data_IF_941313662229
#
_entry.id   IF_941313662229
#
_cell.length_a   1.000
_cell.length_b   1.000
_cell.length_c   1.000
_cell.angle_alpha   90.00
_cell.angle_beta   90.00
_cell.angle_gamma   90.00
#
_symmetry.space_group_name_H-M   'P 1'
#
loop_
_entity.id
_entity.type
_entity.pdbx_description
1 polymer ?
#
# COMPACT_ATOMS: atom_id res chain seq x y z
N UNK A 1 25.09 17.04 -21.04
CA UNK A 1 23.45 16.67 -20.35
C UNK A 1 23.29 16.04 -19.18
N UNK A 2 23.02 16.55 -18.61
CA UNK A 2 22.97 16.35 -17.06
C UNK A 2 22.07 14.77 -16.46
N UNK A 3 20.85 14.52 -17.12
CA UNK A 3 20.56 13.44 -16.74
C UNK A 3 21.00 11.97 -17.20
N UNK A 4 22.54 12.24 -18.15
CA UNK A 4 23.07 10.50 -18.56
C UNK A 4 24.01 10.16 -17.22
N UNK A 5 24.28 11.23 -16.54
CA UNK A 5 25.63 10.99 -15.85
C UNK A 5 24.51 10.57 -14.17
N UNK A 6 23.27 10.21 -14.25
CA UNK A 6 22.52 10.48 -13.12
C UNK A 6 22.77 8.29 -12.60
N UNK A 7 22.90 8.26 -11.18
CA UNK A 7 23.24 6.80 -10.76
C UNK A 7 22.29 5.95 -11.56
N UNK A 8 21.14 6.05 -11.84
CA UNK A 8 19.77 5.54 -11.92
C UNK A 8 19.76 5.86 -13.58
N UNK A 9 20.46 6.39 -14.17
CA UNK A 9 20.20 6.37 -15.73
C UNK A 9 20.10 5.24 -16.84
N UNK A 10 21.61 5.14 -16.37
CA UNK A 10 21.19 3.30 -17.04
C UNK A 10 20.45 2.01 -16.61
N UNK A 11 19.52 1.91 -15.01
CA UNK A 11 19.21 1.39 -14.92
C UNK A 11 17.69 0.68 -16.15
N UNK A 12 18.18 -0.40 -16.84
CA UNK A 12 17.04 -0.55 -17.68
C UNK A 12 16.03 -1.88 -17.22
N UNK A 13 16.28 -2.08 -15.96
CA UNK A 13 15.22 -2.71 -15.06
C UNK A 13 15.63 -1.76 -13.34
N UNK A 14 14.14 -1.28 -12.65
CA UNK A 14 13.56 -1.32 -11.70
C UNK A 14 13.46 -2.72 -11.44
N UNK A 15 14.25 -3.11 -10.76
CA UNK A 15 13.69 -4.95 -9.85
C UNK A 15 12.50 -4.43 -8.49
N UNK A 16 13.00 -2.92 -8.34
CA UNK A 16 11.64 -2.95 -6.96
C UNK A 16 10.78 -2.38 -8.13
N UNK A 17 9.80 -2.15 -9.38
CA UNK A 17 8.65 -2.18 -10.53
C UNK A 17 8.21 -2.92 -10.60
N UNK A 18 9.12 -4.32 -10.57
CA UNK A 18 8.57 -5.51 -11.36
C UNK A 18 8.72 -7.23 -10.66
N UNK A 19 8.45 -6.25 -9.72
CA UNK A 19 7.65 -7.71 -8.75
C UNK A 19 6.84 -7.58 -8.92
N UNK A 20 5.97 -8.69 -9.76
CA UNK A 20 4.58 -8.81 -9.55
C UNK A 20 4.10 -8.80 -8.00
N UNK A 21 3.09 -8.58 -7.93
CA UNK A 21 2.55 -7.97 -6.35
C UNK A 21 2.99 -8.75 -5.74
N UNK A 22 4.16 -8.56 -4.92
CA UNK A 22 4.22 -9.59 -3.93
C UNK A 22 3.98 -8.75 -2.57
N UNK A 23 3.68 -7.55 -2.41
CA UNK A 23 2.48 -7.30 -1.60
C UNK A 23 1.65 -8.25 -1.13
N UNK A 24 2.46 -9.46 -0.69
CA UNK A 24 1.80 -10.41 0.15
C UNK A 24 0.42 -10.44 1.09
N UNK A 25 -0.57 -11.07 0.69
CA UNK A 25 -1.76 -10.99 1.37
C UNK A 25 -1.46 -10.64 2.84
N UNK A 26 -2.22 -9.35 3.31
CA UNK A 26 -1.42 -8.67 4.20
C UNK A 26 -2.55 -9.60 5.66
N UNK A 27 -2.21 -10.68 6.37
CA UNK A 27 -2.78 -11.51 7.37
C UNK A 27 -3.27 -9.80 8.15
N UNK A 28 -4.54 -10.70 8.80
CA UNK A 28 -5.25 -9.70 9.91
C UNK A 28 -5.79 -8.11 9.35
N UNK A 29 -5.56 -7.63 8.62
CA UNK A 29 -5.74 -6.63 8.15
C UNK A 29 -7.52 -6.76 7.74
N UNK A 30 -8.19 -5.67 8.03
CA UNK A 30 -9.95 -5.79 7.85
C UNK A 30 -10.24 -4.82 6.98
N UNK A 31 -11.27 -5.06 6.14
CA UNK A 31 -11.57 -4.01 5.36
C UNK A 31 -12.26 -3.17 5.71
N UNK A 32 -12.46 -1.87 5.41
CA UNK A 32 -12.96 -0.74 5.50
C UNK A 32 -14.45 -1.07 5.82
N UNK A 33 -14.87 -1.74 5.10
CA UNK A 33 -16.63 -1.95 5.16
C UNK A 33 -17.28 -2.70 6.40
N UNK A 34 -16.12 -3.88 6.81
CA UNK A 34 -16.07 -4.34 8.03
C UNK A 34 -15.93 -3.37 9.57
N UNK A 35 -15.52 -2.63 9.38
CA UNK A 35 -15.41 -1.86 10.89
C UNK A 35 -16.01 -1.45 11.25
N UNK A 36 -16.23 -1.37 12.68
CA UNK A 36 -16.99 -0.89 14.15
C UNK A 36 -17.28 0.42 13.25
N UNK A 37 -18.60 0.86 13.78
CA UNK A 37 -19.07 2.46 13.63
C UNK A 37 -18.07 3.11 14.82
N UNK A 38 -17.75 2.80 15.81
CA UNK A 38 -17.09 3.57 16.74
C UNK A 38 -15.70 4.30 16.41
N UNK A 39 -15.27 3.49 15.45
CA UNK A 39 -14.00 3.81 14.60
C UNK A 39 -14.22 5.40 14.37
N UNK A 40 -15.70 5.70 13.45
CA UNK A 40 -15.73 7.11 12.79
C UNK A 40 -15.36 7.82 13.50
N UNK A 41 -15.53 8.24 14.70
CA UNK A 41 -15.65 8.97 15.64
C UNK A 41 -13.96 9.36 15.71
N UNK A 42 -13.62 8.59 16.04
CA UNK A 42 -11.79 8.61 15.97
C UNK A 42 -11.47 8.82 17.52
N UNK A 43 -12.14 8.57 18.20
CA UNK A 43 -11.69 9.44 20.00
C UNK A 43 -10.82 8.21 20.78
N UNK A 44 -10.64 6.85 20.25
CA UNK A 44 -9.72 6.24 21.03
C UNK A 44 -8.46 5.87 20.09
N UNK A 45 -7.25 5.61 20.98
CA UNK A 45 -6.13 5.22 20.55
C UNK A 45 -5.95 4.00 19.74
N UNK A 46 -5.54 3.70 18.88
CA UNK A 46 -6.13 2.53 17.53
C UNK A 46 -6.89 3.16 16.17
N UNK A 47 -7.50 4.26 16.22
CA UNK A 47 -8.83 4.12 14.98
C UNK A 47 -8.03 4.96 14.26
N UNK A 48 -6.98 5.33 13.71
CA UNK A 48 -5.59 6.16 12.93
C UNK A 48 -4.87 4.88 12.55
N UNK A 49 -5.24 4.11 12.71
CA UNK A 49 -4.80 2.04 11.82
C UNK A 49 -5.46 2.39 10.47
N UNK A 50 -3.95 2.09 9.63
CA UNK A 50 -4.15 1.67 8.58
C UNK A 50 -5.30 0.75 7.81
N UNK A 51 -6.60 0.90 7.26
CA UNK A 51 -7.50 0.49 6.51
C UNK A 51 -7.02 -0.28 5.34
N UNK A 52 -7.71 -1.23 4.50
CA UNK A 52 -7.28 -1.84 3.14
C UNK A 52 -8.62 -1.49 2.04
N UNK A 53 -8.39 -0.41 1.45
CA UNK A 53 -9.51 -0.62 0.44
C UNK A 53 -9.02 -2.13 -0.79
N UNK A 54 -9.95 -2.68 -0.38
CA UNK A 54 -9.85 -3.61 -1.10
C UNK A 54 -10.59 -3.58 -2.30
N UNK A 55 -10.30 -3.93 -3.54
CA UNK A 55 -11.79 -3.62 -4.68
C UNK A 55 -12.08 -5.75 -5.09
N UNK A 56 -13.06 -5.83 -4.97
CA UNK A 56 -13.89 -6.94 -5.15
C UNK A 56 -14.07 -7.65 -6.45
N UNK A 57 -12.79 -8.34 -6.83
CA UNK A 57 -12.62 -8.59 -8.46
C UNK A 57 -14.13 -9.65 -8.28
N UNK A 58 -14.82 -9.03 -9.55
CA UNK A 58 -15.58 -10.13 -10.25
C UNK A 58 -15.12 -11.34 -10.72
#
# INVERSE_FOLDING_TARGET
MLWKRLRCAQKRRCELCKAYNSRSRITNKRNVADRPAEVETREALGHWEIDTVMYRKY
#
